data_IF_074010372307
#
_entry.id   IF_074010372307
#
_cell.length_a   1.000
_cell.length_b   1.000
_cell.length_c   1.000
_cell.angle_alpha   90.00
_cell.angle_beta   90.00
_cell.angle_gamma   90.00
#
_symmetry.space_group_name_H-M   'P 1'
#
loop_
_entity.id
_entity.type
_entity.pdbx_description
1 polymer ?
#
# COMPACT_ATOMS: atom_id res chain seq x y z
N UNK A 1 -18.06 -38.30 2.78
CA UNK A 1 -16.72 -38.23 2.49
C UNK A 1 -16.32 -37.06 3.05
N UNK A 2 -15.29 -36.23 3.86
CA UNK A 2 -15.35 -34.79 4.70
C UNK A 2 -14.53 -34.41 3.43
N UNK A 3 -14.49 -33.06 3.10
CA UNK A 3 -13.85 -32.37 2.20
C UNK A 3 -12.68 -31.98 2.60
N UNK A 4 -11.21 -32.41 1.96
CA UNK A 4 -10.04 -31.51 2.43
C UNK A 4 -9.96 -30.05 2.92
N UNK A 5 -9.30 -29.60 3.86
CA UNK A 5 -9.73 -28.58 4.69
C UNK A 5 -8.85 -27.93 3.88
N UNK A 6 -9.19 -26.61 3.22
CA UNK A 6 -8.00 -25.34 2.54
C UNK A 6 -7.92 -24.49 3.72
N UNK A 7 -5.93 -24.40 3.64
CA UNK A 7 -5.56 -24.17 4.36
C UNK A 7 -6.04 -22.27 4.02
N UNK A 8 -6.44 -21.63 5.03
CA UNK A 8 -6.12 -20.28 4.95
C UNK A 8 -5.25 -19.26 5.62
N UNK A 9 -4.29 -19.32 5.53
CA UNK A 9 -2.77 -18.79 5.83
C UNK A 9 -1.75 -19.78 5.26
N UNK A 10 -0.68 -19.07 4.83
CA UNK A 10 0.58 -19.84 4.63
C UNK A 10 1.46 -18.49 5.12
N UNK A 11 3.13 -19.22 5.22
CA UNK A 11 3.95 -18.37 6.27
C UNK A 11 5.19 -18.86 5.98
N UNK A 12 6.30 -18.68 5.53
CA UNK A 12 7.58 -18.91 5.34
C UNK A 12 8.15 -18.65 6.88
N UNK A 13 9.12 -19.35 7.66
CA UNK A 13 10.26 -18.75 8.62
C UNK A 13 11.31 -19.16 8.36
N UNK A 14 12.19 -18.49 8.82
CA UNK A 14 13.45 -18.58 8.31
C UNK A 14 14.40 -18.99 9.59
N UNK A 15 14.94 -20.80 9.07
CA UNK A 15 14.87 -21.27 10.52
C UNK A 15 17.30 -21.60 10.58
N UNK A 16 17.27 -21.46 9.18
CA UNK A 16 19.35 -21.42 9.54
C UNK A 16 19.47 -20.43 9.39
N UNK A 17 20.55 -20.03 10.20
CA UNK A 17 21.08 -19.21 10.77
C UNK A 17 21.94 -18.05 9.53
N UNK A 18 22.54 -18.87 8.21
CA UNK A 18 22.78 -18.48 7.35
C UNK A 18 21.82 -18.30 6.38
N UNK A 19 20.97 -18.64 6.21
CA UNK A 19 19.67 -17.63 5.69
C UNK A 19 19.38 -16.60 6.14
N UNK A 20 19.23 -16.20 7.73
CA UNK A 20 18.61 -15.40 8.63
C UNK A 20 19.82 -14.32 8.20
N UNK A 21 20.68 -14.31 7.84
CA UNK A 21 22.15 -13.53 8.24
C UNK A 21 22.21 -13.07 6.49
N UNK A 22 21.32 -13.88 5.32
CA UNK A 22 21.57 -13.61 4.31
C UNK A 22 20.62 -12.44 3.95
N UNK A 23 18.92 -12.81 4.55
CA UNK A 23 17.98 -11.79 4.30
C UNK A 23 18.08 -10.68 5.08
N UNK A 24 18.96 -10.69 6.17
CA UNK A 24 19.44 -9.17 7.27
C UNK A 24 20.16 -8.09 6.37
N UNK A 25 21.34 -9.42 5.62
CA UNK A 25 22.20 -8.46 4.28
C UNK A 25 21.33 -7.99 3.08
N UNK A 26 20.00 -8.65 3.10
CA UNK A 26 19.47 -8.56 1.52
C UNK A 26 18.87 -7.14 2.31
N UNK A 27 17.88 -6.76 2.87
CA UNK A 27 17.56 -5.96 3.63
C UNK A 27 18.57 -4.62 4.03
N UNK A 28 19.48 -4.55 5.02
CA UNK A 28 20.54 -3.68 5.32
C UNK A 28 21.41 -2.72 3.95
N UNK A 29 21.30 -3.62 2.58
CA UNK A 29 21.53 -3.28 1.35
C UNK A 29 20.71 -2.05 0.42
N UNK A 30 19.19 -1.88 1.35
CA UNK A 30 18.13 -1.22 1.51
C UNK A 30 18.29 0.25 1.80
N UNK A 31 18.51 0.86 1.23
CA UNK A 31 18.88 2.47 2.49
C UNK A 31 17.20 2.86 2.94
N UNK A 32 16.05 2.47 2.19
CA UNK A 32 14.88 3.17 2.61
C UNK A 32 13.83 1.94 3.84
N UNK A 33 15.04 0.73 3.19
CA UNK A 33 14.00 -0.33 4.03
C UNK A 33 13.71 -0.10 5.71
N UNK A 34 14.50 -0.04 6.09
CA UNK A 34 14.61 0.56 7.66
C UNK A 34 14.84 1.39 8.43
N UNK A 35 14.83 2.79 7.44
CA UNK A 35 13.69 3.92 7.49
C UNK A 35 12.48 3.70 7.61
N UNK A 36 11.79 2.85 6.72
CA UNK A 36 10.14 2.74 6.30
C UNK A 36 9.56 1.91 7.16
N UNK A 37 10.27 0.81 7.61
CA UNK A 37 10.13 -0.69 8.74
C UNK A 37 10.73 -0.96 9.91
N UNK A 38 10.99 0.10 10.98
CA UNK A 38 11.98 -0.09 11.73
C UNK A 38 10.86 -1.02 12.74
N UNK A 39 10.41 -1.42 12.73
CA UNK A 39 9.64 -2.97 13.23
C UNK A 39 9.57 -4.27 12.38
N UNK A 40 10.50 -3.94 11.62
CA UNK A 40 10.83 -5.37 10.56
C UNK A 40 11.29 -6.59 11.07
N UNK A 41 10.70 -7.52 11.97
CA UNK A 41 12.03 -8.48 12.12
C UNK A 41 11.80 -9.79 11.35
N UNK A 42 13.29 -9.97 10.56
CA UNK A 42 13.53 -10.98 9.70
C UNK A 42 13.48 -12.22 10.36
N UNK A 43 13.33 -12.75 11.61
CA UNK A 43 12.78 -14.17 12.40
C UNK A 43 11.41 -14.03 12.55
N UNK A 44 10.62 -13.25 12.08
CA UNK A 44 9.17 -13.48 11.83
C UNK A 44 8.35 -13.84 11.09
N UNK A 45 7.90 -15.25 11.30
CA UNK A 45 6.80 -15.64 9.83
C UNK A 45 6.69 -14.54 8.93
N UNK A 46 7.21 -14.92 7.26
CA UNK A 46 6.96 -14.05 6.36
C UNK A 46 5.25 -14.25 5.85
N UNK A 47 4.33 -13.59 5.74
CA UNK A 47 3.50 -14.04 5.46
C UNK A 47 3.35 -13.97 3.67
N UNK A 48 2.52 -14.88 3.15
CA UNK A 48 2.14 -14.54 1.86
C UNK A 48 1.11 -13.86 1.39
N UNK A 49 1.05 -12.92 0.54
CA UNK A 49 1.40 -13.38 -0.24
C UNK A 49 3.27 -12.38 -0.40
N UNK A 50 3.64 -12.61 0.21
CA UNK A 50 5.12 -12.06 -0.10
C UNK A 50 5.48 -10.79 -0.49
N UNK A 51 5.00 -10.04 0.12
CA UNK A 51 4.61 -8.29 -0.58
C UNK A 51 6.28 -7.42 -0.87
N UNK A 52 7.20 -8.39 0.16
CA UNK A 52 8.09 -7.61 0.35
C UNK A 52 9.15 -7.94 -1.06
N UNK A 53 8.72 -9.25 -1.58
CA UNK A 53 9.37 -10.24 -2.60
C UNK A 53 9.16 -9.09 -4.01
N UNK A 54 7.75 -9.22 -3.89
CA UNK A 54 6.94 -9.04 -4.84
C UNK A 54 7.28 -6.90 -5.74
N UNK A 55 7.02 -6.20 -4.43
CA UNK A 55 7.98 -4.86 -4.94
C UNK A 55 9.61 -5.01 -5.15
N UNK A 56 10.14 -5.87 -4.38
CA UNK A 56 11.66 -5.85 -4.41
C UNK A 56 12.01 -6.88 -5.74
N UNK A 57 11.03 -7.44 -6.04
CA UNK A 57 11.95 -8.53 -7.46
C UNK A 57 12.59 -7.76 -8.77
N UNK A 58 13.68 -7.91 -8.78
CA UNK A 58 14.30 -7.69 -10.08
C UNK A 58 15.70 -8.70 -10.25
N UNK A 59 16.15 -8.79 -11.71
CA UNK A 59 17.22 -9.57 -11.75
C UNK A 59 18.32 -8.91 -11.20
N UNK A 60 18.66 -7.71 -10.92
CA UNK A 60 20.06 -7.43 -10.14
C UNK A 60 19.36 -7.09 -8.49
N UNK A 61 18.38 -7.35 -8.04
CA UNK A 61 18.15 -7.10 -6.31
C UNK A 61 19.25 -8.17 -5.65
N UNK A 62 19.18 -9.16 -5.91
CA UNK A 62 20.24 -9.95 -4.99
C UNK A 62 21.83 -10.12 -5.47
N UNK A 63 22.04 -9.39 -6.86
CA UNK A 63 23.37 -9.45 -7.03
C UNK A 63 24.48 -8.54 -6.14
N UNK A 64 24.00 -7.44 -5.44
CA UNK A 64 25.03 -6.85 -4.75
C UNK A 64 25.52 -7.61 -3.04
N UNK A 65 24.94 -8.98 -3.40
CA UNK A 65 24.73 -9.67 -1.98
C UNK A 65 26.25 -10.80 -2.12
N UNK A 66 27.37 -11.25 -0.89
CA UNK A 66 28.16 -12.16 -1.30
C UNK A 66 27.72 -13.40 -1.70
N UNK A 67 28.55 -14.28 -2.61
CA UNK A 67 28.18 -15.87 -2.76
C UNK A 67 27.54 -16.53 -2.53
N UNK A 68 27.54 -16.62 -0.64
CA UNK A 68 26.87 -17.34 0.25
C UNK A 68 25.55 -16.82 0.22
N UNK A 69 25.56 -15.16 0.54
CA UNK A 69 24.56 -14.73 0.77
C UNK A 69 22.98 -14.74 -0.68
N UNK A 70 23.85 -14.24 -1.81
CA UNK A 70 23.32 -15.01 -2.82
C UNK A 70 22.62 -16.05 -3.00
N UNK A 71 23.00 -17.31 -2.85
CA UNK A 71 23.12 -18.57 -3.15
C UNK A 71 21.75 -18.97 -2.20
N UNK A 72 21.83 -18.28 -1.06
CA UNK A 72 20.84 -18.80 -0.17
C UNK A 72 19.20 -17.77 -0.29
N UNK A 73 19.56 -16.47 -0.92
CA UNK A 73 18.15 -15.70 -1.06
C UNK A 73 17.66 -15.87 -2.32
N UNK A 74 18.25 -16.68 -4.08
CA UNK A 74 17.88 -17.16 -4.97
C UNK A 74 16.82 -18.94 -4.54
N UNK A 75 17.20 -19.26 -3.48
CA UNK A 75 16.79 -20.39 -3.06
C UNK A 75 15.25 -19.42 -2.24
N UNK A 76 15.36 -18.67 -1.71
CA UNK A 76 14.08 -18.45 -1.01
C UNK A 76 13.02 -18.07 -1.85
N UNK A 77 13.83 -16.92 -2.79
CA UNK A 77 12.96 -16.43 -4.01
C UNK A 77 12.64 -17.13 -5.04
N UNK A 78 13.45 -18.04 -5.16
CA UNK A 78 13.20 -18.90 -6.06
C UNK A 78 12.03 -19.93 -6.05
N UNK A 79 11.82 -20.15 -4.69
CA UNK A 79 10.33 -20.45 -4.75
C UNK A 79 9.49 -19.75 -4.41
N UNK A 80 9.63 -19.24 -3.98
CA UNK A 80 8.32 -17.76 -3.82
C UNK A 80 8.04 -17.24 -5.84
N UNK A 81 9.03 -17.47 -6.12
CA UNK A 81 8.97 -16.89 -8.01
C UNK A 81 8.01 -18.39 -8.93
N UNK A 82 8.18 -19.34 -8.14
CA UNK A 82 7.50 -20.87 -8.82
C UNK A 82 6.12 -20.71 -8.01
N UNK A 83 5.79 -20.40 -6.94
CA UNK A 83 5.05 -20.11 -6.54
C UNK A 83 3.58 -19.13 -6.36
N UNK A 84 4.22 -17.40 -6.84
CA UNK A 84 3.36 -16.74 -6.87
C UNK A 84 3.92 -15.87 -7.68
N UNK A 85 4.80 -16.27 -8.64
CA UNK A 85 5.37 -15.68 -9.96
C UNK A 85 3.77 -15.68 -10.82
N UNK A 86 3.24 -16.24 -11.25
CA UNK A 86 1.61 -16.17 -12.49
C UNK A 86 0.74 -15.16 -11.51
N UNK A 87 0.51 -15.23 -10.52
CA UNK A 87 0.16 -13.83 -9.34
C UNK A 87 0.65 -12.56 -9.53
N UNK A 88 1.72 -12.88 -9.59
CA UNK A 88 2.77 -11.29 -9.58
C UNK A 88 2.76 -10.59 -10.74
N UNK A 89 2.36 -11.36 -11.80
CA UNK A 89 2.39 -10.72 -13.10
C UNK A 89 1.01 -10.72 -13.50
N UNK A 90 0.20 -11.16 -12.86
CA UNK A 90 -1.67 -10.86 -13.25
C UNK A 90 -1.71 -9.50 -12.72
N UNK A 91 -1.32 -9.71 -11.66
CA UNK A 91 -1.52 -8.36 -10.47
C UNK A 91 -0.43 -7.29 -11.34
N UNK A 92 0.41 -7.04 -11.50
CA UNK A 92 1.08 -6.73 -12.42
C UNK A 92 0.72 -5.92 -13.56
N UNK A 93 0.11 -6.81 -14.49
CA UNK A 93 -0.56 -6.60 -15.77
C UNK A 93 -1.96 -5.99 -14.85
N UNK A 94 -2.83 -5.81 -14.03
CA UNK A 94 -3.78 -4.61 -13.78
C UNK A 94 -3.42 -3.13 -13.19
N UNK A 95 -2.17 -3.43 -12.58
CA UNK A 95 -2.06 -2.17 -11.74
C UNK A 95 -1.30 -1.61 -13.21
N UNK A 96 -0.68 -2.15 -14.31
CA UNK A 96 -0.28 -1.14 -15.18
C UNK A 96 -1.60 -0.46 -16.07
N UNK A 97 -2.54 -1.22 -16.16
CA UNK A 97 -3.71 -0.80 -16.73
C UNK A 97 -4.54 0.24 -15.84
N UNK A 98 -3.97 0.72 -14.57
CA UNK A 98 -4.78 1.43 -13.80
C UNK A 98 -5.82 0.76 -12.92
N UNK A 99 -6.28 -0.58 -12.98
CA UNK A 99 -7.03 -1.18 -12.18
C UNK A 99 -6.62 -2.30 -11.00
N UNK A 100 -7.63 -2.27 -10.37
CA UNK A 100 -7.06 -3.58 -9.08
C UNK A 100 -8.19 -4.25 -9.24
N UNK A 101 -8.50 -5.18 -8.38
CA UNK A 101 -9.53 -5.57 -7.82
C UNK A 101 -9.32 -6.58 -6.56
N UNK A 102 -10.20 -7.10 -5.97
CA UNK A 102 -10.04 -7.96 -4.69
C UNK A 102 -8.61 -8.31 -4.64
N UNK A 103 -7.87 -9.18 -5.32
CA UNK A 103 -6.65 -10.01 -4.82
C UNK A 103 -5.39 -9.34 -5.07
N UNK A 104 -5.44 -7.59 -6.06
CA UNK A 104 -4.95 -6.68 -6.00
C UNK A 104 -4.39 -6.11 -5.37
N UNK A 105 -5.21 -5.37 -4.09
CA UNK A 105 -5.02 -4.15 -3.57
C UNK A 105 -3.91 -4.43 -2.31
N UNK A 106 -4.11 -5.72 -1.96
CA UNK A 106 -2.64 -5.67 -1.27
C UNK A 106 -1.10 -5.38 -1.92
N UNK A 107 -1.26 -5.59 -3.03
CA UNK A 107 0.26 -4.97 -3.96
C UNK A 107 -0.18 -3.24 -4.54
N UNK A 108 -1.04 -2.71 -4.00
CA UNK A 108 -1.34 -1.28 -4.51
C UNK A 108 -0.14 -0.49 -3.75
N UNK A 109 0.31 -0.62 -2.79
CA UNK A 109 1.32 0.29 -2.34
C UNK A 109 2.03 -0.55 -1.65
N UNK A 110 3.37 0.19 -1.32
CA UNK A 110 4.12 -0.02 -0.44
C UNK A 110 4.88 0.91 0.66
N UNK A 111 5.14 0.85 1.65
CA UNK A 111 5.02 2.08 3.30
C UNK A 111 6.75 2.38 1.94
N UNK A 112 6.44 3.90 2.54
CA UNK A 112 6.92 4.68 1.95
C UNK A 112 6.89 5.55 0.59
N UNK A 113 5.25 5.08 0.31
CA UNK A 113 4.87 5.46 -1.25
C UNK A 113 3.95 6.92 -0.17
N UNK A 114 3.95 7.88 -1.57
CA UNK A 114 2.77 8.89 -1.32
C UNK A 114 1.38 8.26 -2.05
N UNK A 115 0.71 8.31 -1.17
CA UNK A 115 -1.01 8.33 -1.19
C UNK A 115 -1.66 9.59 -1.33
N UNK A 116 -2.77 9.29 -1.92
CA UNK A 116 -3.94 10.31 -2.11
C UNK A 116 -5.45 9.66 -1.17
N UNK A 117 -5.80 10.77 -0.56
CA UNK A 117 -6.70 10.70 0.45
C UNK A 117 -7.60 11.23 -0.90
N UNK A 118 -9.13 10.59 -1.16
CA UNK A 118 -9.94 11.61 -2.45
C UNK A 118 -11.17 11.68 -0.89
N UNK A 119 -11.89 12.60 -0.93
CA UNK A 119 -12.70 12.05 0.47
C UNK A 119 -14.47 12.34 -0.86
N UNK A 120 -13.73 12.63 -2.13
CA UNK A 120 -15.26 12.03 -3.52
C UNK A 120 -14.40 11.28 -4.26
N UNK A 121 -14.55 10.09 -4.31
CA UNK A 121 -14.03 9.06 -5.26
C UNK A 121 -14.56 9.43 -6.64
N UNK A 122 -14.36 9.52 -7.67
CA UNK A 122 -14.56 9.56 -9.14
C UNK A 122 -15.50 11.10 -8.96
N UNK A 123 -15.55 11.75 -8.59
CA UNK A 123 -15.88 13.16 -8.72
C UNK A 123 -14.56 14.54 -8.59
N UNK A 124 -15.31 15.61 -9.58
CA UNK A 124 -14.22 17.02 -9.67
C UNK A 124 -14.64 17.45 -8.44
N UNK A 125 -13.82 17.99 -7.97
CA UNK A 125 -13.47 18.52 -6.78
C UNK A 125 -13.27 18.50 -5.54
N UNK A 126 -12.49 17.07 -4.85
CA UNK A 126 -12.69 16.78 -3.79
C UNK A 126 -11.32 17.56 -3.10
N UNK A 127 -11.10 17.67 -1.87
CA UNK A 127 -10.23 17.81 -1.32
C UNK A 127 -9.62 16.78 -1.38
N UNK A 128 -8.15 16.66 -2.22
CA UNK A 128 -7.13 15.89 -2.15
C UNK A 128 -5.85 16.36 -0.86
N UNK A 129 -5.84 15.06 -0.34
CA UNK A 129 -4.38 15.15 0.59
C UNK A 129 -3.62 13.81 0.54
N UNK A 130 -1.92 14.49 0.54
CA UNK A 130 -1.30 13.63 0.72
C UNK A 130 -0.82 12.83 1.87
N UNK A 131 -0.33 11.60 2.37
CA UNK A 131 0.02 10.88 3.19
C UNK A 131 1.10 10.10 2.92
N UNK A 132 1.72 9.52 3.75
CA UNK A 132 2.91 8.63 3.13
C UNK A 132 2.24 7.33 3.70
N UNK A 133 2.76 6.13 3.00
CA UNK A 133 2.14 4.91 3.69
C UNK A 133 3.21 4.56 4.56
N UNK A 134 2.87 3.83 6.09
CA UNK A 134 3.37 3.47 6.83
C UNK A 134 3.73 1.67 6.64
N UNK A 135 2.71 1.24 6.34
CA UNK A 135 2.06 -0.16 5.99
C UNK A 135 1.42 -0.70 5.07
N UNK A 136 1.57 -1.88 4.75
CA UNK A 136 1.02 -2.86 3.55
C UNK A 136 -0.34 -2.38 3.64
N UNK A 137 -1.61 -2.59 2.72
CA UNK A 137 -2.67 -2.67 3.18
C UNK A 137 -3.02 -4.07 3.17
N UNK A 138 -3.87 -4.05 4.67
CA UNK A 138 -4.21 -5.38 5.82
C UNK A 138 -5.48 -5.70 5.85
N UNK A 139 -6.16 -6.70 4.98
CA UNK A 139 -7.32 -6.69 4.72
C UNK A 139 -8.18 -7.20 6.33
N UNK A 140 -8.96 -5.85 6.30
CA UNK A 140 -10.30 -5.77 7.29
C UNK A 140 -10.87 -6.87 7.08
N UNK A 141 -11.78 -7.05 6.54
CA UNK A 141 -12.75 -7.61 5.92
C UNK A 141 -12.20 -9.52 6.27
N UNK A 142 -12.84 -10.25 6.69
CA UNK A 142 -12.51 -11.51 6.70
C UNK A 142 -13.17 -12.40 5.79
N UNK A 143 -12.18 -13.22 4.70
CA UNK A 143 -12.31 -13.99 3.76
C UNK A 143 -13.73 -15.03 4.20
N UNK A 144 -15.35 -14.55 4.12
CA UNK A 144 -16.00 -15.25 4.24
C UNK A 144 -16.52 -15.59 2.62
N UNK A 145 -16.18 -17.05 2.51
CA UNK A 145 -16.12 -17.82 1.21
C UNK A 145 -17.79 -18.14 0.60
N UNK A 146 -18.54 -17.27 1.57
CA UNK A 146 -20.00 -17.07 1.79
C UNK A 146 -20.04 -15.89 0.23
N UNK A 147 -19.39 -14.70 0.33
CA UNK A 147 -18.74 -13.56 -0.38
C UNK A 147 -18.51 -13.90 -1.97
N UNK A 148 -18.10 -15.26 -1.98
CA UNK A 148 -17.58 -15.71 -3.38
C UNK A 148 -18.56 -16.25 -4.13
N UNK A 149 -19.70 -16.23 -4.06
CA UNK A 149 -20.40 -16.85 -4.73
C UNK A 149 -20.50 -18.52 -5.17
N UNK A 150 -20.04 -19.37 -3.85
CA UNK A 150 -19.61 -20.55 -3.74
C UNK A 150 -21.14 -20.83 -3.73
N UNK A 151 -22.14 -21.22 -4.82
CA UNK A 151 -23.20 -21.90 -4.50
C UNK A 151 -23.60 -22.88 -3.51
N UNK A 152 -23.82 -21.99 -2.43
CA UNK A 152 -24.35 -23.23 -1.29
C UNK A 152 -25.96 -23.78 -1.40
N UNK A 153 -26.09 -25.29 -1.74
CA UNK A 153 -27.67 -25.68 -1.60
C UNK A 153 -28.35 -25.58 -0.51
N UNK A 154 -28.19 -24.85 0.48
CA UNK A 154 -29.00 -24.41 1.74
C UNK A 154 -29.24 -23.05 1.94
N UNK A 155 -28.75 -22.07 1.05
CA UNK A 155 -28.89 -20.59 1.02
C UNK A 155 -30.05 -20.60 -0.05
N UNK A 156 -31.44 -20.13 0.04
CA UNK A 156 -32.10 -19.59 -0.46
C UNK A 156 -31.80 -18.16 -1.08
N UNK A 157 -31.65 -18.07 -2.29
CA UNK A 157 -31.29 -16.55 -2.74
C UNK A 157 -32.23 -16.16 -3.11
N UNK A 158 -32.96 -14.73 -2.40
CA UNK A 158 -34.09 -13.54 -2.72
C UNK A 158 -32.68 -13.11 -4.53
N UNK A 159 -34.06 -13.45 -5.08
CA UNK A 159 -33.78 -13.01 -6.69
C UNK A 159 -33.43 -11.45 -7.16
N UNK A 160 -33.28 -10.68 -5.86
CA UNK A 160 -33.90 -9.10 -5.83
C UNK A 160 -32.61 -8.34 -5.32
N UNK A 161 -31.79 -7.55 -6.52
CA UNK A 161 -30.88 -6.62 -6.05
C UNK A 161 -29.20 -7.09 -5.74
N UNK A 162 -28.82 -6.69 -7.40
CA UNK A 162 -27.34 -6.53 -7.51
C UNK A 162 -26.69 -5.44 -6.25
N UNK A 163 -26.31 -6.58 -5.21
CA UNK A 163 -26.13 -5.53 -3.94
C UNK A 163 -24.09 -5.70 -4.12
N UNK A 164 -23.66 -4.51 -4.42
CA UNK A 164 -22.38 -4.30 -4.28
C UNK A 164 -21.71 -4.50 -3.31
N UNK A 165 -21.09 -5.59 -3.50
CA UNK A 165 -19.85 -5.99 -2.38
C UNK A 165 -18.73 -4.29 -1.42
N UNK A 166 -18.36 -4.53 -0.64
CA UNK A 166 -17.69 -3.46 -0.34
C UNK A 166 -16.52 -4.33 0.78
N UNK A 167 -15.37 -4.07 -0.06
CA UNK A 167 -14.49 -5.00 0.87
C UNK A 167 -13.30 -3.48 1.72
N UNK A 168 -12.52 -3.59 2.60
CA UNK A 168 -12.45 -3.14 3.34
C UNK A 168 -10.59 -3.37 3.85
N UNK A 169 -9.86 -2.45 3.95
CA UNK A 169 -8.20 -2.73 4.19
C UNK A 169 -7.96 -1.51 4.94
N UNK A 170 -6.89 -1.91 5.84
CA UNK A 170 -6.23 -0.45 6.46
C UNK A 170 -5.23 -0.41 6.41
N UNK A 171 -4.51 0.63 6.13
CA UNK A 171 -3.06 1.09 5.87
C UNK A 171 -2.50 2.41 6.97
N UNK A 172 -1.45 1.69 7.56
CA UNK A 172 -1.10 2.79 8.85
C UNK A 172 -0.53 3.98 7.92
N UNK A 173 -0.13 5.23 7.97
CA UNK A 173 0.08 6.12 7.25
C UNK A 173 0.87 7.11 8.24
N UNK A 174 1.57 8.12 7.92
CA UNK A 174 1.65 9.40 8.63
C UNK A 174 1.87 10.53 7.77
N UNK A 175 2.12 12.07 8.46
CA UNK A 175 2.41 13.29 7.38
C UNK A 175 2.44 13.85 8.79
N UNK A 176 3.15 15.16 8.39
CA UNK A 176 3.52 16.34 8.50
C UNK A 176 2.03 17.38 9.19
N UNK A 177 1.81 17.76 10.16
CA UNK A 177 0.78 19.10 10.92
C UNK A 177 1.66 20.32 11.12
N UNK A 178 0.58 21.41 10.97
CA UNK A 178 1.71 22.84 11.55
C UNK A 178 0.72 23.56 12.58
N UNK A 179 0.18 23.72 13.09
CA UNK A 179 -0.35 24.44 14.15
C UNK A 179 0.32 25.62 14.75
N UNK A 180 1.15 25.86 14.27
CA UNK A 180 2.23 26.66 14.97
C UNK A 180 3.83 25.64 15.48
N UNK A 181 3.59 24.73 15.61
CA UNK A 181 4.56 24.34 15.41
C UNK A 181 4.65 22.86 14.83
N UNK A 182 5.70 22.10 14.04
CA UNK A 182 5.36 21.30 12.86
C UNK A 182 5.86 20.15 13.71
N UNK A 183 4.75 18.92 13.18
CA UNK A 183 5.24 17.73 13.88
C UNK A 183 4.45 16.43 13.27
N UNK A 184 4.99 15.31 13.57
CA UNK A 184 4.36 14.23 12.66
C UNK A 184 3.37 13.62 13.25
N UNK A 185 2.08 13.21 12.71
CA UNK A 185 1.18 12.96 13.01
C UNK A 185 0.79 11.65 12.19
N UNK A 186 0.36 10.10 12.80
CA UNK A 186 0.49 8.76 12.84
C UNK A 186 -1.38 8.59 12.60
N UNK A 187 -1.44 7.38 11.69
CA UNK A 187 -2.81 7.55 11.55
C UNK A 187 -2.94 6.49 10.90
N UNK A 188 -4.40 5.58 10.98
CA UNK A 188 -4.73 4.62 9.99
C UNK A 188 -5.79 5.14 9.37
N UNK A 189 -5.62 4.68 7.65
CA UNK A 189 -6.34 5.26 6.85
C UNK A 189 -7.43 3.64 5.99
N UNK A 190 -8.64 3.68 6.08
CA UNK A 190 -9.62 2.74 5.32
C UNK A 190 -9.36 2.58 3.94
N UNK A 191 -8.89 1.79 3.59
CA UNK A 191 -9.24 1.59 1.24
C UNK A 191 -10.49 0.85 0.96
N UNK A 192 -11.59 1.28 0.50
CA UNK A 192 -12.33 1.19 0.14
C UNK A 192 -13.01 0.29 -1.02
N UNK A 193 -12.58 -1.08 -1.65
CA UNK A 193 -13.12 -1.20 -3.01
C UNK A 193 -14.74 -1.82 -3.14
N UNK A 194 -15.29 -1.02 -3.65
CA UNK A 194 -16.72 -1.76 -3.99
C UNK A 194 -17.12 -2.15 -5.69
N UNK A 195 -17.35 -3.34 -5.41
CA UNK A 195 -17.63 -4.07 -6.76
C UNK A 195 -18.24 -5.66 -6.38
N UNK A 196 -19.35 -5.62 -7.78
CA UNK A 196 -19.84 -6.37 -7.74
C UNK A 196 -19.42 -8.66 -7.50
N UNK A 197 -18.10 -8.22 -7.83
CA UNK A 197 -17.28 -9.35 -7.79
C UNK A 197 -16.10 -9.50 -7.53
N UNK A 198 -15.25 -10.26 -6.89
CA UNK A 198 -13.87 -10.39 -6.37
C UNK A 198 -12.86 -9.97 -7.26
N UNK A 199 -13.36 -10.86 -8.49
CA UNK A 199 -12.61 -11.18 -9.98
C UNK A 199 -12.78 -9.36 -10.50
N UNK A 200 -13.89 -8.83 -10.41
CA UNK A 200 -13.94 -7.39 -10.79
C UNK A 200 -12.83 -6.29 -11.16
N UNK A 201 -12.60 -5.66 -11.78
CA UNK A 201 -11.27 -4.82 -12.20
C UNK A 201 -12.21 -3.45 -12.25
N UNK A 202 -11.65 -2.91 -11.14
CA UNK A 202 -12.02 -0.98 -10.65
C UNK A 202 -10.76 -0.43 -10.53
N UNK A 203 -11.10 0.91 -11.62
CA UNK A 203 -10.53 1.88 -11.53
C UNK A 203 -9.73 2.37 -10.41
N UNK A 204 -8.45 2.19 -10.67
CA UNK A 204 -7.68 3.03 -8.99
C UNK A 204 -8.33 4.31 -8.51
N UNK A 205 -8.09 5.13 -9.49
CA UNK A 205 -8.44 6.21 -9.23
C UNK A 205 -10.12 6.45 -8.35
N UNK A 206 -11.21 5.66 -8.92
CA UNK A 206 -12.43 5.18 -8.18
C UNK A 206 -12.32 4.87 -6.68
N UNK A 207 -11.11 4.15 -6.12
CA UNK A 207 -10.63 4.30 -4.73
C UNK A 207 -10.90 5.99 -3.98
N UNK A 208 -11.09 5.80 -2.66
CA UNK A 208 -10.82 6.39 -1.32
C UNK A 208 -9.16 6.71 -1.61
N UNK A 209 -8.81 6.00 -1.67
CA UNK A 209 -7.48 5.99 -0.93
C UNK A 209 -6.36 5.09 -2.31
N UNK A 210 -5.36 6.10 -3.08
CA UNK A 210 -4.70 5.56 -3.87
C UNK A 210 -2.89 5.52 -4.29
N UNK A 211 -2.36 5.39 -4.54
CA UNK A 211 -1.12 5.64 -4.88
C UNK A 211 -0.80 7.34 -6.15
N UNK A 212 -0.25 8.16 -5.00
CA UNK A 212 0.20 9.39 -6.38
C UNK A 212 0.54 8.68 -7.77
N UNK A 213 1.32 8.04 -7.71
CA UNK A 213 1.60 7.55 -9.12
C UNK A 213 0.42 7.23 -9.94
N UNK A 214 -0.78 7.12 -9.76
CA UNK A 214 -1.79 6.95 -10.44
C UNK A 214 -3.05 8.10 -10.49
N UNK A 215 -2.11 9.03 -10.31
CA UNK A 215 -2.95 10.74 -9.86
C UNK A 215 -3.16 10.78 -11.48
N UNK A 216 -3.47 12.52 -11.97
CA UNK A 216 -3.35 12.89 -13.05
C UNK A 216 -2.02 13.76 -12.77
N UNK A 217 -1.51 13.76 -13.69
CA UNK A 217 -0.24 15.13 -14.01
C UNK A 217 -0.44 16.28 -12.60
N UNK A 218 -1.54 17.14 -13.40
CA UNK A 218 -2.08 18.53 -12.86
C UNK A 218 -2.19 18.07 -11.13
N UNK A 219 -2.79 16.83 -10.86
CA UNK A 219 -2.85 16.33 -9.43
C UNK A 219 -1.31 15.82 -8.46
N UNK A 220 -0.60 15.66 -9.22
CA UNK A 220 0.97 15.23 -8.98
C UNK A 220 1.60 16.41 -8.87
N UNK A 221 0.92 17.16 -9.71
CA UNK A 221 1.91 18.76 -9.46
C UNK A 221 1.60 19.65 -8.90
N UNK A 222 -0.08 19.98 -8.30
CA UNK A 222 -0.67 20.65 -7.46
C UNK A 222 -0.15 19.98 -5.98
N UNK A 223 -0.02 18.82 -5.60
CA UNK A 223 0.34 18.27 -4.55
C UNK A 223 1.57 18.44 -4.19
N UNK A 224 2.83 18.32 -5.08
CA UNK A 224 4.59 18.71 -4.72
C UNK A 224 4.45 20.11 -4.67
N UNK A 225 3.68 20.86 -5.30
CA UNK A 225 3.89 22.45 -4.91
C UNK A 225 3.35 22.78 -3.62
N UNK A 226 2.13 22.42 -3.37
CA UNK A 226 1.99 22.36 -2.19
C UNK A 226 2.95 22.24 -0.64
N UNK A 227 3.04 20.60 -1.13
CA UNK A 227 3.98 19.90 -0.54
C UNK A 227 5.34 20.34 0.11
N UNK A 228 5.87 21.16 -1.36
CA UNK A 228 7.10 22.05 -0.74
C UNK A 228 6.84 23.39 -0.34
N UNK A 229 5.79 24.08 -0.61
CA UNK A 229 5.53 25.17 0.31
C UNK A 229 5.32 25.23 1.75
N UNK A 230 4.43 24.03 2.35
CA UNK A 230 4.25 23.77 3.25
C UNK A 230 5.47 23.20 4.08
N UNK A 231 6.56 22.57 3.49
CA UNK A 231 8.02 22.02 3.29
C UNK A 231 8.74 23.31 4.11
N UNK A 232 8.75 24.52 3.12
CA UNK A 232 9.36 25.88 3.41
C UNK A 232 8.58 26.77 4.61
N UNK A 233 7.56 26.23 5.35
CA UNK A 233 7.40 26.63 6.92
C UNK A 233 7.66 25.95 7.96
N UNK A 234 8.68 25.12 7.88
CA UNK A 234 9.41 24.56 9.27
C UNK A 234 10.35 25.46 9.45
N UNK A 235 11.00 26.25 8.63
CA UNK A 235 11.96 26.78 9.25
C UNK A 235 11.51 28.40 9.49
N UNK A 236 9.98 28.68 9.93
CA UNK A 236 9.25 29.69 10.00
C UNK A 236 9.79 30.99 8.82
N UNK A 237 9.02 30.56 7.45
CA UNK A 237 8.85 31.11 6.44
C UNK A 237 7.38 32.08 6.40
N UNK A 238 7.56 33.69 6.36
CA UNK A 238 6.08 34.47 5.70
C UNK A 238 5.51 33.46 4.57
N UNK A 239 4.76 33.02 4.48
CA UNK A 239 3.64 32.61 3.28
C UNK A 239 2.79 33.41 3.23
N UNK A 240 2.37 33.82 1.78
CA UNK A 240 1.11 34.35 1.07
C UNK A 240 0.54 33.71 0.26
N UNK A 241 -0.84 33.55 0.87
CA UNK A 241 -1.36 32.82 -0.43
C UNK A 241 -2.78 33.83 -0.99
N UNK A 242 -2.88 33.63 -2.06
CA UNK A 242 -4.30 34.05 -2.68
C UNK A 242 -5.00 33.33 -3.22
N UNK A 243 -6.25 33.76 -2.93
CA UNK A 243 -8.06 33.17 -2.91
C UNK A 243 -8.48 33.99 -4.23
N UNK A 244 -9.61 33.40 -4.45
CA UNK A 244 -11.02 34.40 -4.84
C UNK A 244 -11.51 35.53 -3.98
N UNK A 245 -10.84 35.64 -2.60
CA UNK A 245 -11.33 36.34 -1.53
C UNK A 245 -10.28 37.42 -1.33
N UNK A 246 -9.11 37.31 -1.90
CA UNK A 246 -8.04 38.37 -1.35
C UNK A 246 -6.86 37.47 -1.39
N UNK A 247 -6.01 38.30 -1.06
CA UNK A 247 -4.37 38.35 -0.80
C UNK A 247 -4.30 37.63 1.32
N UNK A 248 -4.08 36.53 1.67
CA UNK A 248 -3.74 36.79 3.06
C UNK A 248 -2.41 36.36 3.04
N UNK A 249 -1.75 36.65 4.17
CA UNK A 249 -0.23 36.86 4.89
C UNK A 249 -0.57 36.21 5.75
N UNK A 250 -0.03 35.14 6.42
CA UNK A 250 0.10 34.57 7.73
C UNK A 250 1.92 34.57 8.12
N UNK A 251 1.67 35.82 8.76
CA UNK A 251 3.35 36.58 9.45
C UNK A 251 3.17 35.38 10.69
N UNK A 252 4.32 34.30 11.35
CA UNK A 252 4.52 33.84 12.21
C UNK A 252 5.38 34.31 13.30
N UNK A 253 4.84 34.45 14.40
CA UNK A 253 6.05 35.77 15.16
C UNK A 253 7.21 34.17 15.77
N UNK A 254 8.37 35.15 15.41
CA UNK A 254 9.60 34.58 16.44
C UNK A 254 8.83 35.09 18.12
N UNK A 255 8.39 33.87 18.56
CA UNK A 255 8.98 34.89 20.15
C UNK A 255 10.24 33.72 20.11
N UNK A 256 11.37 34.56 20.93
CA UNK A 256 12.92 34.18 21.33
C UNK A 256 13.03 33.45 22.34
#
# INVERSE_FOLDING_TARGET
MIPRPKPTRETIRLESQDMIESMEAFIAGKFKFIEEHPDFDVRAPLAAPYLFWYHDRSPETISGLNDLHQKHMRRLTGWIDDNYGEMYHRVEKQLDKGVVSYESIEFLMKPGDAIILNNKPGQEGGTLKAEIAASWPASKTPQKLADFGVDSPWVKMNKDHKKKCTWKWIVDCWAYKYDGSFYRTERQVEIQLRAEKADEEVAIQKLNVYPLRYASEETRALLEQRGRTFWSCRDRRLVSYEDKNGIYGVCFPAYV
#
